data_IF_650348426791
#
_entry.id   IF_650348426791
#
_cell.length_a   1.000
_cell.length_b   1.000
_cell.length_c   1.000
_cell.angle_alpha   90.00
_cell.angle_beta   90.00
_cell.angle_gamma   90.00
#
_symmetry.space_group_name_H-M   'P 1'
#
loop_
_entity.id
_entity.type
_entity.pdbx_description
1 polymer ?
#
# COMPACT_ATOMS: atom_id res chain seq x y z
N UNK A 1 33.56 -32.13 -34.98
CA UNK A 1 33.48 -30.82 -34.62
C UNK A 1 31.72 -30.01 -34.34
N UNK A 2 30.99 -30.05 -33.40
CA UNK A 2 30.51 -28.69 -33.15
C UNK A 2 29.43 -29.68 -32.04
N UNK A 3 30.11 -28.96 -31.35
CA UNK A 3 29.86 -28.88 -29.69
C UNK A 3 28.98 -27.83 -29.22
N UNK A 4 28.00 -28.09 -28.25
CA UNK A 4 27.49 -26.54 -27.71
C UNK A 4 26.45 -26.12 -27.91
N UNK A 5 25.10 -26.74 -27.31
CA UNK A 5 24.52 -26.07 -26.40
C UNK A 5 23.78 -24.30 -26.17
N UNK A 6 23.07 -24.27 -26.32
CA UNK A 6 22.08 -23.18 -25.29
C UNK A 6 20.36 -23.47 -25.68
N UNK A 7 19.87 -23.93 -24.93
CA UNK A 7 19.03 -23.59 -23.44
C UNK A 7 17.58 -23.31 -23.79
N UNK A 8 16.59 -23.49 -23.04
CA UNK A 8 15.81 -23.77 -22.60
C UNK A 8 14.90 -21.97 -23.02
N UNK A 9 13.91 -21.87 -23.91
CA UNK A 9 12.86 -20.91 -23.44
C UNK A 9 11.80 -21.03 -22.19
N UNK A 10 11.41 -20.23 -22.03
CA UNK A 10 10.48 -20.11 -20.88
C UNK A 10 10.73 -20.33 -19.60
N UNK A 11 11.15 -19.41 -18.47
CA UNK A 11 10.47 -18.78 -17.85
C UNK A 11 10.80 -17.34 -16.82
N UNK A 12 9.51 -16.98 -17.14
CA UNK A 12 10.23 -15.02 -16.90
C UNK A 12 8.61 -14.50 -16.37
N UNK A 13 8.26 -14.75 -15.51
CA UNK A 13 6.92 -14.21 -14.73
C UNK A 13 6.88 -12.34 -14.99
N UNK A 14 6.60 -11.81 -15.79
CA UNK A 14 6.15 -10.73 -15.53
C UNK A 14 4.76 -10.34 -16.13
N UNK A 15 3.81 -10.62 -15.02
CA UNK A 15 2.67 -9.92 -14.81
C UNK A 15 3.04 -8.47 -14.22
N UNK A 16 3.43 -7.74 -15.33
CA UNK A 16 3.43 -6.22 -14.77
C UNK A 16 2.17 -5.95 -15.59
N UNK A 17 1.20 -5.98 -14.15
CA UNK A 17 0.02 -5.39 -14.26
C UNK A 17 0.47 -3.48 -14.62
N UNK A 18 0.00 -2.87 -15.91
CA UNK A 18 0.55 -1.80 -16.78
C UNK A 18 -0.44 -0.22 -15.47
N UNK A 19 0.48 -0.25 -14.87
CA UNK A 19 -0.18 1.46 -13.65
C UNK A 19 -0.16 2.30 -14.97
N UNK A 20 -1.45 2.34 -14.90
CA UNK A 20 -2.27 3.52 -15.71
C UNK A 20 -2.61 4.57 -15.36
N UNK A 21 -1.48 5.67 -14.90
CA UNK A 21 -1.64 6.58 -15.62
C UNK A 21 -1.50 8.01 -14.36
N UNK A 22 -1.17 7.33 -13.11
CA UNK A 22 -0.44 8.03 -12.02
C UNK A 22 1.24 8.15 -11.79
N UNK A 23 2.06 9.49 -12.62
CA UNK A 23 3.20 9.61 -11.89
C UNK A 23 3.54 10.05 -10.37
N UNK A 24 4.69 9.19 -10.14
CA UNK A 24 5.21 9.48 -8.66
C UNK A 24 4.98 11.11 -8.28
N UNK A 25 5.23 12.00 -9.52
CA UNK A 25 5.09 13.09 -9.65
C UNK A 25 3.61 13.75 -9.20
N UNK A 26 2.71 13.52 -9.82
CA UNK A 26 1.08 13.33 -9.88
C UNK A 26 0.69 13.04 -8.05
N UNK A 27 1.43 12.11 -7.39
CA UNK A 27 1.04 11.71 -6.04
C UNK A 27 1.87 12.22 -5.19
N UNK A 28 2.88 13.15 -5.52
CA UNK A 28 3.40 14.04 -4.79
C UNK A 28 2.32 15.19 -4.56
N UNK A 29 2.03 16.23 -5.81
CA UNK A 29 1.41 16.98 -5.65
C UNK A 29 -0.24 16.80 -5.11
N UNK A 30 -1.01 15.67 -5.41
CA UNK A 30 -1.82 14.65 -4.78
C UNK A 30 -1.73 14.83 -3.16
N UNK A 31 -0.61 14.59 -2.39
CA UNK A 31 -0.59 14.60 -1.17
C UNK A 31 -0.30 16.27 -0.44
N UNK A 32 0.87 16.97 -1.32
CA UNK A 32 1.00 18.26 -0.52
C UNK A 32 -0.46 19.25 -0.61
N UNK A 33 -1.29 19.27 -2.08
CA UNK A 33 -3.16 19.52 -2.33
C UNK A 33 -3.46 18.95 -0.72
N UNK A 34 -3.59 17.90 -0.29
CA UNK A 34 -4.16 17.19 0.92
C UNK A 34 -3.65 17.56 2.31
N UNK A 35 -2.65 17.95 2.05
CA UNK A 35 -1.86 18.22 3.42
C UNK A 35 -1.29 17.31 4.09
N UNK A 36 -0.94 16.11 3.19
CA UNK A 36 -0.07 14.84 3.78
C UNK A 36 0.79 14.61 3.33
N UNK A 37 1.97 13.62 3.78
CA UNK A 37 3.01 13.12 3.04
C UNK A 37 3.02 12.02 1.86
N UNK A 38 3.70 12.27 0.58
CA UNK A 38 4.11 11.24 0.36
C UNK A 38 4.61 10.62 0.25
N UNK A 39 5.01 9.01 0.07
CA UNK A 39 6.12 8.03 0.22
C UNK A 39 6.29 6.89 -0.47
N UNK A 40 7.37 7.25 -1.22
CA UNK A 40 7.41 6.25 -2.53
C UNK A 40 7.80 4.33 -2.10
N UNK A 41 8.39 4.99 -0.73
CA UNK A 41 8.69 3.23 -0.25
C UNK A 41 7.75 3.12 1.10
N UNK A 42 7.41 2.14 1.43
CA UNK A 42 6.54 1.71 2.63
C UNK A 42 7.36 1.36 3.45
N UNK A 43 7.23 1.83 4.86
CA UNK A 43 7.61 1.08 5.64
C UNK A 43 7.03 -0.93 5.83
N UNK A 44 7.62 -1.68 6.26
CA UNK A 44 6.45 -2.71 6.39
C UNK A 44 5.82 -2.56 7.73
N UNK A 45 4.64 -2.95 7.39
CA UNK A 45 3.51 -2.58 8.66
C UNK A 45 3.56 -3.59 9.56
N UNK A 46 3.58 -3.12 11.29
CA UNK A 46 3.63 -4.10 12.31
C UNK A 46 2.45 -3.62 13.56
N UNK A 47 2.79 -4.38 14.39
CA UNK A 47 1.94 -4.18 15.84
C UNK A 47 0.40 -4.26 15.24
N UNK A 48 -0.01 -4.93 14.08
CA UNK A 48 -1.42 -5.36 13.87
C UNK A 48 -2.07 -6.85 14.31
N UNK A 49 -1.94 -7.19 15.12
CA UNK A 49 -2.29 -8.63 15.61
C UNK A 49 -4.22 -8.20 15.89
N UNK A 50 -4.69 -7.36 15.92
CA UNK A 50 -5.69 -6.98 16.17
C UNK A 50 -7.24 -6.61 14.61
N UNK A 51 -6.02 -6.75 13.46
CA UNK A 51 -6.76 -6.97 12.38
C UNK A 51 -6.69 -8.49 11.70
N UNK A 52 -6.07 -9.20 12.44
CA UNK A 52 -6.60 -10.76 11.53
C UNK A 52 -7.16 -11.59 11.32
N UNK A 53 -8.27 -10.83 11.77
CA UNK A 53 -9.52 -11.56 11.14
C UNK A 53 -10.41 -10.59 10.28
N UNK A 54 -10.13 -9.54 9.72
CA UNK A 54 -9.96 -8.77 8.72
C UNK A 54 -9.76 -9.44 7.09
N UNK A 55 -10.92 -9.49 6.44
CA UNK A 55 -10.10 -10.16 5.17
C UNK A 55 -9.06 -9.50 4.84
N UNK A 56 -8.26 -10.08 4.01
CA UNK A 56 -7.17 -9.28 3.35
C UNK A 56 -7.60 -8.48 1.94
N UNK A 57 -8.84 -9.48 1.68
CA UNK A 57 -9.50 -8.67 0.65
C UNK A 57 -10.01 -7.06 1.01
N UNK A 58 -10.30 -6.67 1.80
CA UNK A 58 -11.00 -5.41 2.61
C UNK A 58 -9.90 -4.33 2.13
N UNK A 59 -8.58 -4.56 2.27
CA UNK A 59 -7.20 -3.46 2.18
C UNK A 59 -6.93 -3.55 0.81
N UNK A 60 -7.10 -4.63 -0.12
CA UNK A 60 -6.31 -4.55 -1.60
C UNK A 60 -7.73 -3.91 -2.13
N UNK A 61 -9.45 -4.12 -1.45
CA UNK A 61 -10.21 -3.16 -2.61
C UNK A 61 -10.21 -2.02 -2.39
N UNK A 62 -9.87 -1.44 -0.86
CA UNK A 62 -10.01 -0.20 -0.35
C UNK A 62 -8.72 0.77 -1.09
N UNK A 63 -7.79 -0.92 -1.24
CA UNK A 63 -6.32 0.35 -1.78
C UNK A 63 -5.19 1.30 -0.42
N UNK A 64 -5.77 0.55 0.51
CA UNK A 64 -4.63 1.26 1.50
C UNK A 64 -4.53 0.22 2.82
N UNK A 65 -3.24 0.41 3.46
CA UNK A 65 -2.64 -0.44 4.68
C UNK A 65 -2.15 0.24 6.06
N UNK A 66 -2.42 -0.35 6.86
CA UNK A 66 -2.00 0.49 8.12
C UNK A 66 -0.40 -0.19 8.29
N UNK A 67 0.09 1.28 8.74
CA UNK A 67 1.61 0.87 9.16
C UNK A 67 1.88 1.19 10.25
N UNK A 68 1.27 1.82 11.28
CA UNK A 68 2.11 2.04 12.39
C UNK A 68 0.84 2.56 13.45
N UNK A 69 0.61 2.00 14.51
CA UNK A 69 -0.04 2.53 15.63
C UNK A 69 0.61 3.59 16.77
N UNK A 70 1.02 4.64 16.91
CA UNK A 70 0.82 5.56 17.95
C UNK A 70 0.31 6.77 18.32
N UNK A 71 0.05 7.34 19.61
CA UNK A 71 -0.12 8.29 20.76
C UNK A 71 -1.88 8.53 19.77
N UNK A 72 -2.73 7.32 19.78
CA UNK A 72 -3.77 6.68 19.77
C UNK A 72 -4.49 7.15 18.21
N UNK A 73 -2.93 7.62 17.35
CA UNK A 73 -3.70 7.49 15.71
C UNK A 73 -2.96 6.11 14.84
N UNK A 74 -3.34 5.78 13.75
CA UNK A 74 -3.24 4.92 13.08
C UNK A 74 -2.61 5.46 11.98
N UNK A 75 -1.76 5.24 11.64
CA UNK A 75 -0.49 6.09 10.30
C UNK A 75 -1.38 5.25 9.32
N UNK A 76 -1.55 5.52 8.27
CA UNK A 76 -2.16 4.70 7.10
C UNK A 76 -1.90 4.94 5.42
N UNK A 77 -1.19 4.41 5.13
CA UNK A 77 -0.83 4.75 3.68
C UNK A 77 -2.05 4.40 2.78
N UNK A 78 -2.77 5.36 1.67
CA UNK A 78 -3.37 5.05 0.76
C UNK A 78 -3.00 5.78 -0.65
N UNK A 79 -3.92 5.32 -1.57
CA UNK A 79 -3.69 5.98 -2.91
C UNK A 79 -4.26 7.38 -3.65
N UNK A 80 -5.49 7.40 -2.14
CA UNK A 80 -6.06 8.92 -2.49
C UNK A 80 -7.00 8.93 -1.57
N UNK A 81 -6.90 10.48 -1.41
CA UNK A 81 -7.01 11.01 -0.21
C UNK A 81 -8.65 11.37 -0.14
N UNK A 82 -9.04 11.43 -1.38
CA UNK A 82 -10.67 11.01 -1.27
C UNK A 82 -11.21 9.45 -0.88
N UNK A 83 -10.71 8.63 -0.90
CA UNK A 83 -10.98 7.74 -0.02
C UNK A 83 -10.44 7.42 1.47
N UNK A 84 -10.31 8.16 2.02
CA UNK A 84 -10.03 7.98 3.27
C UNK A 84 -10.62 7.62 4.64
N UNK A 85 -12.03 7.54 3.96
CA UNK A 85 -13.03 7.05 5.49
C UNK A 85 -12.52 5.30 5.56
N UNK A 86 -12.38 4.04 4.57
CA UNK A 86 -11.57 2.83 5.41
C UNK A 86 -10.81 3.25 6.45
N UNK A 87 -9.97 4.16 6.11
CA UNK A 87 -8.60 4.62 6.93
C UNK A 87 -8.98 4.93 8.21
N UNK A 88 -10.21 6.42 8.23
CA UNK A 88 -10.88 6.13 9.77
C UNK A 88 -11.71 4.90 10.41
N UNK A 89 -12.12 4.51 9.75
CA UNK A 89 -13.03 2.99 10.61
C UNK A 89 -12.36 2.68 10.97
N UNK A 90 -11.35 2.18 10.27
CA UNK A 90 -10.06 0.91 10.84
C UNK A 90 -9.47 1.54 11.88
N UNK A 91 -9.01 2.89 11.88
CA UNK A 91 -8.44 3.74 13.29
C UNK A 91 -9.64 3.81 14.29
N UNK A 92 -10.95 3.44 14.14
CA UNK A 92 -11.85 3.50 15.19
C UNK A 92 -11.69 2.21 15.82
N UNK A 93 -12.04 1.35 14.39
CA UNK A 93 -11.86 -0.10 15.21
C UNK A 93 -10.76 -0.41 16.10
N UNK A 94 -9.82 -0.05 15.68
CA UNK A 94 -8.44 -0.47 16.50
C UNK A 94 -8.43 0.90 17.39
N UNK A 95 -9.46 1.02 18.22
CA UNK A 95 -9.62 2.06 19.49
C UNK A 95 -8.35 3.51 19.34
N UNK A 96 -8.01 3.87 18.29
CA UNK A 96 -8.00 4.87 17.69
C UNK A 96 -8.32 6.38 17.66
N UNK A 97 -8.18 7.96 17.68
CA UNK A 97 -9.08 8.47 17.85
C UNK A 97 -9.02 9.19 16.19
N UNK A 98 -8.79 8.64 15.24
CA UNK A 98 -8.69 9.20 14.00
C UNK A 98 -7.41 8.26 13.36
N UNK A 99 -6.86 8.35 11.93
CA UNK A 99 -6.19 7.79 10.95
C UNK A 99 -4.94 9.52 10.89
N UNK A 100 -3.49 8.88 10.65
CA UNK A 100 -2.63 10.29 9.96
C UNK A 100 -2.30 9.22 8.41
N UNK A 101 -3.36 10.09 7.71
CA UNK A 101 -2.73 9.74 6.15
C UNK A 101 -1.35 9.80 5.61
N UNK A 102 -1.45 9.17 4.38
CA UNK A 102 0.09 8.82 3.95
C UNK A 102 0.17 8.58 2.61
N UNK A 103 -0.20 9.60 1.56
CA UNK A 103 -0.55 8.78 -0.05
C UNK A 103 1.26 8.00 -0.49
N UNK A 104 0.87 7.15 -0.85
CA UNK A 104 1.66 5.69 -1.82
C UNK A 104 1.25 5.56 -2.84
N UNK A 105 2.10 5.25 -4.02
CA UNK A 105 1.56 4.20 -4.81
C UNK A 105 0.44 2.72 -4.78
N UNK A 106 -0.59 2.76 -5.88
CA UNK A 106 -0.63 1.62 -5.35
C UNK A 106 -0.44 -0.16 -5.36
N UNK A 107 0.90 -0.06 -5.99
CA UNK A 107 2.03 -1.24 -6.14
C UNK A 107 2.73 -1.38 -4.52
N UNK A 108 3.20 -0.25 -3.68
CA UNK A 108 3.54 -0.56 -2.99
C UNK A 108 2.69 -0.68 -1.54
N UNK A 109 1.14 0.20 -1.55
CA UNK A 109 0.54 -0.94 -0.52
C UNK A 109 0.07 -2.36 -0.80
N UNK A 110 -0.14 -2.59 -1.59
CA UNK A 110 -0.71 -3.73 -2.64
C UNK A 110 0.56 -4.84 -1.88
N UNK A 111 1.43 -4.33 -1.92
CA UNK A 111 2.81 -4.81 -1.69
C UNK A 111 3.44 -5.27 0.00
N UNK A 112 3.00 -4.37 0.13
CA UNK A 112 2.92 -3.82 1.96
C UNK A 112 1.62 -4.88 2.87
N UNK A 113 0.57 -4.43 1.80
CA UNK A 113 -0.53 -5.74 2.30
C UNK A 113 -0.01 -7.17 2.05
N UNK A 114 0.75 -7.38 1.32
CA UNK A 114 1.34 -9.37 1.50
C UNK A 114 2.07 -9.38 2.46
N UNK A 115 2.48 -8.44 3.47
CA UNK A 115 2.90 -8.83 4.27
C UNK A 115 2.17 -8.63 6.06
N UNK A 116 1.29 -8.41 6.06
CA UNK A 116 0.18 -8.45 7.02
C UNK A 116 -0.45 -9.76 7.97
#
# INVERSE_FOLDING_TARGET
MKEASTRNKDFGQTGSVPDHGVSPENLRIIAEQSGTVFKERLPAPSGFEEIRDIPIQYFKRMCFVPLEKENDRLTVAINDPLNCQAADELARHLGCKGARLVISSSREILSAINIL
#
